data_IF_494667195845
#
_entry.id   IF_494667195845
#
_cell.length_a   1.000
_cell.length_b   1.000
_cell.length_c   1.000
_cell.angle_alpha   90.00
_cell.angle_beta   90.00
_cell.angle_gamma   90.00
#
_symmetry.space_group_name_H-M   'P 1'
#
loop_
_entity.id
_entity.type
_entity.pdbx_description
1 polymer ?
#
# COMPACT_ATOMS: atom_id res chain seq x y z
N UNK A 1 36.02 -24.09 8.69
CA UNK A 1 35.10 -22.77 8.56
C UNK A 1 34.64 -22.05 9.79
N UNK A 2 34.68 -21.01 9.25
CA UNK A 2 33.55 -19.94 10.48
C UNK A 2 32.01 -20.90 10.14
N UNK A 3 32.10 -20.64 11.43
CA UNK A 3 30.67 -20.93 11.81
C UNK A 3 29.63 -19.64 10.89
N UNK A 4 29.12 -20.12 9.60
CA UNK A 4 28.54 -18.70 9.29
C UNK A 4 27.05 -19.21 9.26
N UNK A 5 26.70 -18.41 10.39
CA UNK A 5 25.05 -17.64 10.44
C UNK A 5 24.01 -17.22 9.42
N UNK A 6 23.24 -18.07 9.33
CA UNK A 6 22.56 -17.29 7.67
C UNK A 6 21.27 -17.17 8.16
N UNK A 7 20.87 -15.39 8.19
CA UNK A 7 19.57 -15.06 8.57
C UNK A 7 18.85 -14.95 7.74
N UNK A 8 17.75 -16.37 7.58
CA UNK A 8 16.47 -16.63 6.47
C UNK A 8 15.40 -15.41 6.31
N UNK A 9 15.65 -14.58 5.18
CA UNK A 9 14.28 -13.97 5.23
C UNK A 9 14.73 -12.62 6.29
N UNK A 10 16.24 -12.27 6.53
CA UNK A 10 16.46 -10.98 7.46
C UNK A 10 15.41 -11.17 8.52
N UNK A 11 14.48 -12.50 8.92
CA UNK A 11 13.93 -11.86 10.00
C UNK A 11 14.95 -11.35 11.61
N UNK A 12 14.50 -10.66 12.16
CA UNK A 12 14.92 -9.95 13.72
C UNK A 12 16.65 -9.52 13.08
N UNK A 13 16.44 -9.08 11.47
CA UNK A 13 18.03 -8.14 11.49
C UNK A 13 17.65 -7.07 11.57
N UNK A 14 17.90 -5.89 12.36
CA UNK A 14 18.45 -4.60 11.96
C UNK A 14 19.21 -4.16 11.19
N UNK A 15 18.52 -3.32 9.94
CA UNK A 15 19.72 -3.48 8.68
C UNK A 15 19.71 -1.50 8.91
N UNK A 16 19.03 -1.38 8.76
CA UNK A 16 18.96 0.43 8.98
C UNK A 16 18.33 1.18 10.26
N UNK A 17 19.21 2.23 10.83
CA UNK A 17 18.54 3.72 11.81
C UNK A 17 17.17 3.74 10.90
N UNK A 18 16.09 4.46 11.30
CA UNK A 18 14.78 5.00 10.64
C UNK A 18 14.07 6.44 11.56
N UNK A 19 13.52 7.27 11.14
CA UNK A 19 12.72 7.98 12.21
C UNK A 19 11.46 7.84 11.09
N UNK A 20 10.97 7.18 10.23
CA UNK A 20 9.86 7.38 9.63
C UNK A 20 8.73 6.47 9.78
N UNK A 21 9.16 5.33 10.51
CA UNK A 21 7.94 5.18 11.32
C UNK A 21 8.72 3.69 12.59
N UNK A 22 7.42 3.23 13.32
CA UNK A 22 8.18 2.43 14.43
C UNK A 22 6.74 1.53 14.69
N UNK A 23 7.05 0.20 14.51
CA UNK A 23 5.56 -0.78 15.31
C UNK A 23 6.19 -1.25 16.70
N UNK A 24 5.52 -1.35 17.73
CA UNK A 24 5.36 -2.26 18.63
C UNK A 24 4.26 -3.41 18.71
N UNK A 25 4.49 -4.81 17.87
CA UNK A 25 3.34 -5.50 17.31
C UNK A 25 2.60 -6.60 18.75
N UNK A 26 3.24 -6.14 19.81
CA UNK A 26 2.75 -6.76 21.17
C UNK A 26 1.96 -5.63 21.88
N UNK A 27 2.32 -4.30 21.97
CA UNK A 27 1.25 -3.57 22.05
C UNK A 27 0.47 -3.11 21.22
N UNK A 28 -0.03 -3.24 19.76
CA UNK A 28 -0.88 -2.75 18.58
C UNK A 28 -0.25 -1.25 18.62
N UNK A 29 1.45 -0.72 19.02
CA UNK A 29 1.42 0.75 18.59
C UNK A 29 1.72 0.01 16.99
N UNK A 30 1.40 1.89 16.52
CA UNK A 30 2.45 1.79 15.07
C UNK A 30 2.50 3.88 15.34
N UNK A 31 3.55 4.07 14.37
CA UNK A 31 4.13 5.15 14.81
C UNK A 31 4.36 5.87 13.87
N UNK A 32 4.03 6.86 13.27
CA UNK A 32 4.37 7.78 12.37
C UNK A 32 5.41 9.07 12.49
N UNK A 33 6.81 8.88 12.05
CA UNK A 33 7.41 10.20 12.50
C UNK A 33 7.20 10.89 13.73
N UNK A 34 7.27 9.67 14.75
CA UNK A 34 6.67 10.29 16.06
C UNK A 34 5.08 10.56 16.68
N UNK A 35 4.36 10.73 15.71
CA UNK A 35 3.24 10.81 16.20
C UNK A 35 2.41 9.35 16.06
N UNK A 36 1.33 9.23 17.07
CA UNK A 36 0.17 7.91 17.34
C UNK A 36 -0.44 7.73 15.31
N UNK A 37 -0.44 6.64 15.01
CA UNK A 37 -1.14 6.51 13.63
C UNK A 37 -2.92 7.34 13.92
N UNK A 38 -3.05 6.56 14.97
CA UNK A 38 -4.89 7.66 15.47
C UNK A 38 -4.83 8.49 15.12
N UNK A 39 -4.14 9.58 15.46
CA UNK A 39 -4.14 10.61 15.86
C UNK A 39 -4.06 11.59 14.35
N UNK A 40 -2.86 10.70 13.39
CA UNK A 40 -2.75 11.22 12.12
C UNK A 40 -3.74 10.86 11.15
N UNK A 41 -4.34 10.17 11.44
CA UNK A 41 -4.95 8.98 10.24
C UNK A 41 -6.54 9.81 10.34
N UNK A 42 -6.89 10.37 11.70
CA UNK A 42 -8.09 11.12 11.86
C UNK A 42 -7.96 12.51 11.32
N UNK A 43 -7.00 13.22 11.40
CA UNK A 43 -6.13 14.59 11.22
C UNK A 43 -6.20 14.94 10.42
N UNK A 44 -5.03 14.66 9.94
CA UNK A 44 -4.38 14.86 8.43
C UNK A 44 -5.40 14.73 7.37
N UNK A 45 -4.41 15.87 6.28
CA UNK A 45 -4.37 15.30 4.96
C UNK A 45 -3.27 14.60 4.42
N UNK A 46 -3.42 13.52 3.29
CA UNK A 46 -2.50 13.23 3.14
C UNK A 46 -1.41 13.68 2.89
N UNK A 47 -1.65 14.78 1.81
CA UNK A 47 -0.35 15.60 1.72
C UNK A 47 0.86 16.51 2.85
N UNK A 48 -0.35 16.20 3.96
CA UNK A 48 0.43 16.84 5.30
C UNK A 48 1.53 15.47 6.06
N UNK A 49 0.96 14.35 6.15
CA UNK A 49 1.98 13.12 5.98
C UNK A 49 2.87 12.76 5.13
N UNK A 50 2.66 13.00 4.00
CA UNK A 50 3.92 13.19 2.72
C UNK A 50 5.15 13.78 3.39
N UNK A 51 4.88 15.37 3.51
CA UNK A 51 5.35 16.04 4.40
C UNK A 51 6.51 15.91 5.23
N UNK A 52 5.24 15.47 6.26
CA UNK A 52 5.70 15.06 7.76
C UNK A 52 6.97 14.21 7.51
N UNK A 53 6.69 12.96 6.91
CA UNK A 53 7.54 11.61 6.49
C UNK A 53 8.88 12.39 6.15
N UNK A 54 8.67 13.12 4.90
CA UNK A 54 9.85 13.67 4.47
C UNK A 54 10.87 14.69 5.19
N UNK A 55 10.03 15.40 6.25
CA UNK A 55 11.17 16.24 6.94
C UNK A 55 10.81 16.31 8.25
N UNK A 56 10.49 15.19 8.82
CA UNK A 56 10.59 15.06 9.90
C UNK A 56 9.58 15.97 11.25
N UNK A 57 8.72 16.50 10.74
CA UNK A 57 7.98 17.64 11.49
C UNK A 57 6.70 17.90 10.11
N UNK A 58 5.55 18.19 10.94
CA UNK A 58 4.04 18.91 10.14
C UNK A 58 5.15 19.84 9.62
N UNK A 59 4.31 20.39 8.22
CA UNK A 59 4.41 21.96 7.57
C UNK A 59 3.30 22.87 8.34
N UNK A 60 3.85 23.73 8.09
CA UNK A 60 3.20 25.52 7.84
C UNK A 60 2.10 25.24 7.30
N UNK A 61 1.08 26.39 7.19
CA UNK A 61 0.28 26.41 6.17
C UNK A 61 0.66 26.71 4.92
N UNK A 62 1.92 27.74 4.43
CA UNK A 62 2.63 28.54 3.88
C UNK A 62 3.09 27.11 3.02
N UNK A 63 4.23 26.02 3.39
CA UNK A 63 4.67 25.28 3.24
C UNK A 63 3.97 23.85 2.85
N UNK A 64 2.48 23.57 3.33
CA UNK A 64 1.96 22.62 2.82
C UNK A 64 1.08 23.54 1.52
N UNK A 65 0.85 24.60 1.47
CA UNK A 65 0.19 25.32 0.29
C UNK A 65 1.13 24.98 -1.16
N UNK A 66 2.06 25.55 -0.65
CA UNK A 66 3.25 25.39 -1.96
C UNK A 66 3.81 23.81 -1.96
N UNK A 67 3.80 22.57 -1.11
CA UNK A 67 3.91 21.43 -1.11
C UNK A 67 2.91 20.63 -2.34
N UNK A 68 1.17 20.80 -2.10
CA UNK A 68 0.27 20.97 -3.06
C UNK A 68 0.17 21.38 -4.22
N UNK A 69 0.90 22.78 -4.20
CA UNK A 69 0.90 23.38 -5.74
C UNK A 69 2.24 22.34 -6.87
N UNK A 70 2.93 22.15 -5.97
CA UNK A 70 4.05 21.52 -6.02
C UNK A 70 3.72 19.67 -7.22
N UNK A 71 3.18 19.17 -6.04
CA UNK A 71 2.47 18.39 -6.24
C UNK A 71 1.22 18.06 -7.49
N UNK A 72 0.38 19.28 -7.77
CA UNK A 72 -0.51 19.16 -8.44
C UNK A 72 0.26 19.52 -9.87
N UNK A 73 1.14 20.15 -10.03
CA UNK A 73 2.46 20.58 -11.02
C UNK A 73 2.75 19.50 -12.29
N UNK A 74 2.77 18.20 -10.78
CA UNK A 74 3.40 16.99 -11.53
C UNK A 74 2.46 15.88 -11.63
N UNK A 75 0.75 16.57 -11.78
CA UNK A 75 -0.19 15.07 -11.86
C UNK A 75 -0.37 15.00 -13.58
N UNK A 76 0.34 15.43 -14.02
CA UNK A 76 -0.18 15.51 -15.19
C UNK A 76 0.45 13.98 -16.29
N UNK A 77 0.06 12.94 -16.81
CA UNK A 77 0.94 12.15 -17.84
C UNK A 77 1.09 12.72 -19.08
N UNK A 78 2.35 11.96 -19.72
CA UNK A 78 3.15 12.69 -21.21
C UNK A 78 2.15 11.52 -22.23
N UNK A 79 2.06 11.87 -23.00
CA UNK A 79 1.20 11.06 -24.58
C UNK A 79 2.00 9.40 -24.06
N UNK A 80 3.48 9.51 -23.86
CA UNK A 80 4.08 8.28 -24.16
C UNK A 80 3.56 7.31 -23.44
N UNK A 81 3.71 8.02 -22.05
CA UNK A 81 2.96 7.22 -20.36
C UNK A 81 1.58 6.64 -21.12
N UNK A 82 0.41 7.47 -21.16
CA UNK A 82 -0.61 7.49 -21.64
C UNK A 82 -0.87 6.11 -23.04
N UNK A 83 -0.54 6.10 -24.14
CA UNK A 83 0.17 5.28 -24.99
C UNK A 83 0.33 3.59 -24.38
N UNK A 84 1.20 3.43 -23.39
CA UNK A 84 1.71 2.74 -22.89
C UNK A 84 0.78 1.98 -21.81
N UNK A 85 -0.16 3.04 -21.42
CA UNK A 85 -1.26 2.33 -20.65
C UNK A 85 -2.58 2.05 -21.40
N UNK A 86 -2.80 2.85 -22.47
CA UNK A 86 -3.63 2.16 -23.52
C UNK A 86 -3.52 1.23 -23.83
N UNK A 87 -2.11 0.06 -24.00
CA UNK A 87 -1.41 -1.09 -25.07
C UNK A 87 -1.98 -1.46 -24.06
N UNK A 88 -0.98 -1.41 -22.44
CA UNK A 88 -1.58 -2.57 -21.29
C UNK A 88 -3.03 -2.96 -20.81
N UNK A 89 -4.17 -1.76 -21.01
CA UNK A 89 -5.25 -1.68 -21.16
C UNK A 89 -5.75 -2.40 -22.53
N UNK A 90 -5.75 -2.64 -23.17
CA UNK A 90 -5.95 -3.53 -25.05
C UNK A 90 -5.54 -5.27 -24.21
N UNK A 91 -4.62 -5.13 -23.93
CA UNK A 91 -4.01 -6.55 -23.18
C UNK A 91 -4.68 -6.97 -22.36
N UNK A 92 -5.32 -6.27 -21.37
CA UNK A 92 -6.01 -6.63 -19.88
C UNK A 92 -5.20 -7.12 -18.94
N UNK A 93 -3.92 -6.24 -19.17
CA UNK A 93 -3.01 -6.32 -18.12
C UNK A 93 -3.50 -6.22 -16.73
N UNK A 94 -2.54 -6.97 -15.38
CA UNK A 94 -3.17 -6.58 -14.30
C UNK A 94 -3.16 -5.24 -13.73
N UNK A 95 -3.93 -4.77 -13.37
CA UNK A 95 -3.85 -3.14 -12.69
C UNK A 95 -2.42 -2.99 -11.35
N UNK A 96 -1.48 -3.86 -11.37
CA UNK A 96 -0.10 -3.52 -10.74
C UNK A 96 0.67 -4.06 -11.94
N UNK A 97 0.79 -4.59 -12.73
CA UNK A 97 1.48 -4.51 -14.00
C UNK A 97 1.27 -2.91 -14.89
N UNK A 98 0.70 -2.23 -15.22
CA UNK A 98 0.13 -0.76 -15.81
C UNK A 98 0.35 -0.68 -14.43
N UNK A 99 0.73 -0.26 -13.55
CA UNK A 99 1.03 0.15 -12.49
C UNK A 99 2.62 0.86 -12.30
N UNK A 100 3.10 -0.13 -12.41
CA UNK A 100 4.69 -0.88 -12.62
C UNK A 100 5.45 -0.42 -13.87
N UNK A 101 4.58 -0.89 -15.00
CA UNK A 101 5.31 0.07 -16.14
C UNK A 101 4.61 1.63 -16.23
N UNK A 102 3.65 2.50 -16.17
CA UNK A 102 3.55 3.58 -15.95
C UNK A 102 4.67 4.25 -14.76
N UNK A 103 4.76 3.82 -13.82
CA UNK A 103 6.05 4.49 -12.95
C UNK A 103 7.05 4.45 -13.33
N UNK A 104 7.52 3.05 -14.57
CA UNK A 104 8.52 3.26 -15.22
C UNK A 104 8.89 4.07 -15.95
N UNK A 105 7.72 4.73 -16.38
CA UNK A 105 7.34 5.56 -17.77
C UNK A 105 7.42 7.60 -17.07
N UNK A 106 7.82 7.79 -15.61
CA UNK A 106 6.58 8.79 -14.90
C UNK A 106 7.98 9.87 -15.72
N UNK A 107 9.10 9.64 -15.48
CA UNK A 107 10.02 10.98 -16.22
C UNK A 107 9.83 10.81 -17.93
N UNK A 108 9.50 10.34 -17.95
CA UNK A 108 8.65 10.96 -20.06
C UNK A 108 8.11 12.09 -19.93
N UNK A 109 8.74 13.09 -20.92
CA UNK A 109 7.77 14.67 -20.58
C UNK A 109 8.05 15.78 -19.50
N UNK A 110 8.48 15.47 -18.89
CA UNK A 110 9.04 15.79 -17.28
C UNK A 110 10.78 15.75 -16.81
N UNK A 111 11.33 17.04 -16.77
CA UNK A 111 12.49 17.04 -16.44
C UNK A 111 12.53 17.12 -14.41
N UNK A 112 13.08 16.38 -13.94
CA UNK A 112 13.46 16.51 -12.23
C UNK A 112 14.57 17.04 -12.48
N UNK A 113 15.19 17.60 -10.79
CA UNK A 113 16.27 18.23 -10.10
C UNK A 113 16.66 17.68 -9.38
N UNK A 114 16.79 16.21 -9.44
CA UNK A 114 17.39 15.70 -8.29
C UNK A 114 15.89 14.79 -7.45
N UNK A 115 16.52 13.99 -6.42
CA UNK A 115 15.69 12.90 -5.88
C UNK A 115 14.61 12.95 -4.77
N UNK A 116 14.21 14.29 -4.43
CA UNK A 116 13.18 15.10 -4.05
C UNK A 116 12.38 15.75 -4.88
N UNK A 117 12.72 15.80 -6.30
CA UNK A 117 11.81 16.44 -7.55
C UNK A 117 11.21 14.88 -7.79
N UNK A 118 11.72 14.01 -8.11
CA UNK A 118 11.02 12.76 -8.27
C UNK A 118 10.62 12.30 -7.49
N UNK A 119 10.62 12.24 -6.10
CA UNK A 119 9.93 12.13 -4.72
C UNK A 119 8.29 12.44 -5.16
N UNK A 120 8.59 13.66 -5.40
CA UNK A 120 7.04 14.76 -5.99
C UNK A 120 6.58 13.92 -7.14
N UNK A 121 7.27 14.03 -8.08
CA UNK A 121 6.62 12.91 -9.05
C UNK A 121 6.18 12.12 -8.80
N UNK A 122 6.69 11.25 -8.59
CA UNK A 122 6.30 9.88 -8.19
C UNK A 122 5.08 9.95 -7.27
N UNK A 123 4.49 10.95 -6.05
CA UNK A 123 3.46 10.67 -5.32
C UNK A 123 2.59 11.85 -5.91
N UNK A 124 2.66 12.60 -6.81
CA UNK A 124 1.59 12.88 -7.90
C UNK A 124 1.03 12.06 -8.78
N UNK A 125 1.75 11.15 -9.60
CA UNK A 125 1.52 10.70 -10.70
C UNK A 125 0.87 9.11 -10.49
N UNK A 126 0.95 8.66 -9.53
CA UNK A 126 0.91 7.22 -8.67
C UNK A 126 -0.96 7.44 -9.22
N UNK A 127 -1.93 8.07 -8.95
CA UNK A 127 -3.02 7.85 -8.89
C UNK A 127 -3.29 8.35 -10.05
N UNK A 128 -2.58 9.20 -10.98
CA UNK A 128 -3.12 9.32 -12.22
C UNK A 128 -3.10 8.14 -13.62
N UNK A 129 -2.09 7.37 -13.01
CA UNK A 129 -0.98 6.41 -13.53
C UNK A 129 -2.52 4.98 -13.52
N UNK A 130 -3.03 5.30 -12.07
CA UNK A 130 -4.08 4.33 -12.02
C UNK A 130 -5.14 4.57 -12.36
N UNK A 131 -5.83 5.87 -12.19
CA UNK A 131 -7.10 6.20 -12.59
C UNK A 131 -7.05 6.26 -14.09
N UNK A 132 -6.12 6.89 -14.84
CA UNK A 132 -5.88 6.67 -16.42
C UNK A 132 -6.29 4.90 -16.82
N UNK A 133 -5.44 4.30 -16.16
CA UNK A 133 -5.78 2.89 -16.86
C UNK A 133 -6.60 2.36 -16.50
N UNK A 134 -7.28 2.28 -15.78
CA UNK A 134 -8.64 1.89 -15.14
C UNK A 134 -9.45 2.33 -15.78
N UNK A 135 -9.62 3.78 -16.61
CA UNK A 135 -10.52 4.24 -17.56
C UNK A 135 -10.50 3.74 -18.65
N UNK A 136 -8.92 3.71 -19.09
CA UNK A 136 -8.69 2.75 -20.70
C UNK A 136 -9.31 1.25 -20.74
N UNK A 137 -9.05 0.63 -19.55
CA UNK A 137 -9.24 -0.85 -19.23
C UNK A 137 -10.89 -0.98 -19.49
N UNK A 138 -11.83 -0.04 -18.94
CA UNK A 138 -13.03 -0.15 -19.10
C UNK A 138 -13.64 0.70 -20.36
N UNK A 139 -12.73 1.23 -21.47
CA UNK A 139 -13.46 1.72 -22.51
C UNK A 139 -13.70 3.24 -22.26
N UNK A 140 -13.73 4.04 -21.23
CA UNK A 140 -13.29 5.14 -20.87
C UNK A 140 -12.26 5.87 -21.49
N UNK A 141 -12.53 7.58 -21.75
CA UNK A 141 -10.95 8.00 -21.86
C UNK A 141 -10.62 8.18 -20.58
N UNK A 142 -8.92 8.57 -20.22
CA UNK A 142 -8.69 9.51 -19.22
C UNK A 142 -9.28 10.64 -18.45
N UNK A 143 -9.50 11.47 -17.51
CA UNK A 143 -10.12 12.12 -17.26
C UNK A 143 -8.68 13.08 -16.52
N UNK A 144 -8.68 14.46 -17.31
CA UNK A 144 -7.41 15.00 -16.80
C UNK A 144 -7.61 15.37 -15.16
N UNK A 145 -6.11 15.50 -14.22
CA UNK A 145 -6.55 16.03 -13.01
C UNK A 145 -6.87 17.35 -12.89
N UNK A 146 -7.80 17.62 -11.76
CA UNK A 146 -7.74 18.45 -10.91
C UNK A 146 -7.23 19.28 -9.96
N UNK A 147 -5.91 20.62 -10.52
CA UNK A 147 -5.49 20.72 -9.71
C UNK A 147 -6.02 21.55 -8.15
N UNK A 148 -7.17 22.13 -7.95
CA UNK A 148 -7.69 22.40 -7.06
C UNK A 148 -8.12 21.76 -5.93
N UNK A 149 -8.13 19.88 -6.50
CA UNK A 149 -8.75 19.26 -5.66
C UNK A 149 -7.31 19.05 -4.64
N UNK A 150 -7.98 18.51 -3.14
CA UNK A 150 -6.51 17.36 -2.81
C UNK A 150 -6.73 16.24 -3.37
N UNK A 151 -5.30 15.75 -3.06
CA UNK A 151 -4.68 14.31 -3.33
C UNK A 151 -5.41 13.26 -3.45
N UNK A 152 -6.13 12.87 -2.17
CA UNK A 152 -7.31 11.95 -1.78
C UNK A 152 -8.35 12.42 -3.40
N UNK A 153 -9.02 13.55 -3.36
CA UNK A 153 -10.16 13.89 -3.79
C UNK A 153 -9.87 13.73 -5.27
N UNK A 154 -8.78 14.09 -5.61
CA UNK A 154 -8.20 14.19 -7.13
C UNK A 154 -8.29 12.35 -7.65
N UNK A 155 -7.63 11.86 -6.65
CA UNK A 155 -7.72 10.39 -7.67
C UNK A 155 -8.88 9.76 -7.30
N UNK A 156 -10.45 9.78 -6.73
CA UNK A 156 -11.63 9.91 -6.77
C UNK A 156 -12.09 10.41 -8.07
N UNK A 157 -12.07 11.88 -8.34
CA UNK A 157 -12.46 12.63 -9.29
C UNK A 157 -11.94 11.78 -10.83
N UNK A 158 -10.56 11.49 -11.04
CA UNK A 158 -9.98 10.92 -12.14
C UNK A 158 -10.64 9.08 -12.59
N UNK A 159 -10.94 8.62 -11.35
CA UNK A 159 -11.01 7.43 -11.40
C UNK A 159 -13.35 7.65 -12.04
N UNK A 160 -13.74 8.37 -11.52
CA UNK A 160 -15.32 8.11 -11.79
C UNK A 160 -15.88 9.53 -12.43
N UNK A 161 -14.65 10.15 -12.92
CA UNK A 161 -15.06 11.93 -13.50
C UNK A 161 -16.35 12.70 -12.77
N UNK A 162 -16.51 12.39 -11.31
CA UNK A 162 -17.31 13.17 -10.99
C UNK A 162 -16.64 13.71 -9.38
N UNK A 163 -16.90 15.24 -8.92
CA UNK A 163 -16.47 15.44 -8.05
C UNK A 163 -16.93 14.56 -6.87
N UNK A 164 -15.97 13.90 -6.14
CA UNK A 164 -16.16 13.04 -4.78
C UNK A 164 -17.01 14.33 -3.51
N UNK A 165 -17.50 13.32 -2.74
CA UNK A 165 -18.45 13.92 -1.36
C UNK A 165 -17.42 14.47 -0.28
N UNK A 166 -17.18 15.24 0.62
CA UNK A 166 -16.62 15.09 2.08
C UNK A 166 -16.72 13.70 2.15
N UNK A 167 -16.91 13.28 2.61
CA UNK A 167 -17.19 11.68 2.86
C UNK A 167 -16.24 10.52 2.88
N UNK A 168 -16.45 10.86 0.79
CA UNK A 168 -15.59 9.67 0.58
C UNK A 168 -14.26 10.52 0.65
N UNK A 169 -14.10 11.71 -0.15
CA UNK A 169 -12.86 12.25 0.39
C UNK A 169 -11.60 11.56 1.58
N UNK A 170 -12.62 12.29 2.82
CA UNK A 170 -11.93 11.83 3.81
C UNK A 170 -11.64 10.47 4.03
N UNK A 171 -12.93 9.52 4.27
CA UNK A 171 -12.59 7.76 4.00
C UNK A 171 -11.76 7.56 3.70
N UNK A 172 -11.26 8.00 1.99
CA UNK A 172 -9.85 7.46 1.10
C UNK A 172 -9.04 8.35 1.89
N UNK A 173 -8.84 9.07 2.33
CA UNK A 173 -7.66 9.89 3.23
C UNK A 173 -7.47 9.38 4.10
N UNK A 174 -8.15 8.96 5.24
CA UNK A 174 -7.76 7.92 6.37
C UNK A 174 -7.46 7.09 6.01
N UNK A 175 -7.58 6.25 4.73
CA UNK A 175 -6.84 5.22 4.40
C UNK A 175 -5.44 5.29 4.15
N UNK A 176 -5.45 6.16 2.85
CA UNK A 176 -4.04 6.24 2.18
C UNK A 176 -3.26 6.89 3.51
N UNK A 177 -3.45 7.43 4.86
CA UNK A 177 -2.83 7.76 5.57
C UNK A 177 -2.61 6.60 6.68
N UNK A 178 -3.54 5.91 7.24
CA UNK A 178 -3.23 4.34 7.77
C UNK A 178 -2.34 3.57 7.22
N UNK A 179 -2.11 3.58 6.28
CA UNK A 179 -1.49 2.56 5.17
C UNK A 179 0.15 3.44 4.93
N UNK A 180 0.01 4.75 4.85
CA UNK A 180 1.52 5.23 4.28
C UNK A 180 2.83 5.25 4.58
N UNK A 181 3.23 4.06 6.02
CA UNK A 181 4.29 3.31 6.16
C UNK A 181 4.18 2.62 7.05
N UNK A 182 4.70 1.50 6.77
CA UNK A 182 4.75 0.16 7.96
C UNK A 182 6.09 -0.37 7.96
N UNK A 183 6.90 0.19 8.09
CA UNK A 183 8.21 0.18 8.62
C UNK A 183 9.37 -0.83 7.14
N UNK A 184 10.43 -1.27 7.43
CA UNK A 184 10.86 -1.76 6.83
C UNK A 184 10.83 -3.07 5.67
N UNK A 185 9.76 -3.21 5.85
CA UNK A 185 8.57 -4.27 4.71
C UNK A 185 9.47 -4.56 3.21
N UNK A 186 9.03 -5.50 2.21
CA UNK A 186 9.74 -6.31 1.92
C UNK A 186 9.93 -5.04 0.64
N UNK A 187 8.88 -4.29 -0.05
CA UNK A 187 8.90 -2.97 -1.33
C UNK A 187 9.61 -2.29 -0.65
N UNK A 188 9.54 -1.41 0.80
CA UNK A 188 10.44 -0.55 1.27
C UNK A 188 11.85 -1.21 1.35
N UNK A 189 12.06 -2.31 1.67
CA UNK A 189 13.17 -3.01 1.89
C UNK A 189 14.19 -2.76 0.30
N UNK A 190 13.37 -3.20 -0.86
CA UNK A 190 13.68 -3.61 -1.89
C UNK A 190 13.83 -1.77 -3.04
N UNK A 191 12.87 -1.01 -2.48
CA UNK A 191 13.16 0.95 -3.03
C UNK A 191 14.35 0.88 -2.19
N UNK A 192 14.71 0.65 -0.78
CA UNK A 192 16.01 1.21 -0.70
C UNK A 192 17.53 0.57 -0.99
N UNK A 193 17.73 -0.64 -1.54
CA UNK A 193 18.18 -1.39 -1.84
C UNK A 193 18.66 -0.70 -3.22
N UNK A 194 17.73 -0.76 -3.83
CA UNK A 194 17.78 -0.03 -5.21
C UNK A 194 19.06 1.08 -5.36
N UNK A 195 18.34 1.98 -4.46
CA UNK A 195 18.60 3.37 -4.11
C UNK A 195 19.87 3.14 -3.46
N UNK A 196 20.40 2.68 -2.73
CA UNK A 196 21.37 2.52 -2.31
C UNK A 196 22.68 2.16 -3.36
N UNK A 197 22.20 1.96 -4.35
CA UNK A 197 23.38 2.12 -5.42
C UNK A 197 23.90 3.32 -6.04
N UNK A 198 22.83 4.48 -5.49
CA UNK A 198 22.77 5.73 -5.95
C UNK A 198 21.84 5.82 -7.44
N UNK A 199 21.10 4.67 -7.43
CA UNK A 199 20.45 5.36 -8.40
C UNK A 199 18.70 6.02 -8.43
N UNK A 200 18.07 6.62 -9.27
CA UNK A 200 17.12 7.44 -9.00
C UNK A 200 15.94 6.91 -8.59
N UNK A 201 14.81 7.54 -7.88
CA UNK A 201 14.11 7.23 -7.19
C UNK A 201 12.66 6.22 -8.34
N UNK A 202 13.02 7.01 -9.49
CA UNK A 202 12.07 5.92 -10.39
C UNK A 202 12.05 4.36 -10.58
N UNK A 203 13.53 4.02 -10.13
CA UNK A 203 14.02 2.87 -10.33
C UNK A 203 13.59 2.27 -8.90
N UNK A 204 13.76 2.79 -8.03
CA UNK A 204 13.63 2.84 -6.33
C UNK A 204 11.82 1.95 -6.75
N UNK A 205 11.28 3.18 -6.58
CA UNK A 205 9.55 3.11 -6.58
C UNK A 205 9.00 1.51 -7.85
N UNK A 206 10.00 1.73 -8.84
CA UNK A 206 9.42 0.63 -9.97
C UNK A 206 9.89 -0.65 -9.39
N UNK A 207 11.31 -1.12 -8.76
CA UNK A 207 11.41 -2.10 -7.74
C UNK A 207 10.36 -2.39 -6.31
N UNK A 208 9.82 -1.20 -5.94
CA UNK A 208 9.02 -1.56 -4.58
C UNK A 208 7.86 -2.12 -5.06
N UNK A 209 7.22 -1.45 -5.97
CA UNK A 209 5.42 -1.89 -6.89
C UNK A 209 5.90 -2.94 -7.19
N UNK A 210 7.25 -3.54 -7.71
CA UNK A 210 7.27 -5.17 -8.39
C UNK A 210 7.44 -5.59 -6.93
N UNK A 211 7.89 -5.99 -5.75
CA UNK A 211 8.21 -6.39 -4.71
C UNK A 211 6.57 -6.40 -4.04
N UNK A 212 5.74 -5.07 -3.92
CA UNK A 212 4.47 -5.42 -3.87
C UNK A 212 3.30 -6.11 -4.42
N UNK A 213 3.59 -6.38 -5.81
CA UNK A 213 2.38 -7.10 -6.54
C UNK A 213 2.43 -8.35 -6.19
N UNK A 214 3.62 -8.76 -5.42
CA UNK A 214 4.56 -10.30 -4.92
C UNK A 214 2.76 -11.01 -4.23
N UNK A 215 2.23 -11.77 -4.31
CA UNK A 215 1.15 -12.35 -3.39
C UNK A 215 1.55 -12.82 -1.73
N UNK A 216 3.10 -12.76 -1.57
CA UNK A 216 3.16 -13.06 -0.13
C UNK A 216 3.65 -11.91 0.74
N UNK A 217 3.33 -10.46 -0.28
CA UNK A 217 3.61 -9.01 0.07
C UNK A 217 2.30 -8.46 0.23
N UNK A 218 1.30 -7.91 -0.68
CA UNK A 218 0.32 -7.41 -0.89
C UNK A 218 -0.65 -7.84 -0.09
N UNK A 219 -1.23 -7.71 1.48
CA UNK A 219 -2.35 -8.10 1.98
C UNK A 219 -3.71 -7.61 1.00
N UNK A 220 -3.84 -8.67 0.23
CA UNK A 220 -5.22 -8.26 -0.81
C UNK A 220 -6.42 -8.32 0.05
N UNK A 221 -6.88 -7.04 -0.01
CA UNK A 221 -8.49 -6.89 0.97
C UNK A 221 -9.37 -7.27 -0.36
N UNK A 222 -9.10 -7.72 -1.76
CA UNK A 222 -9.94 -8.24 -2.21
C UNK A 222 -10.71 -9.71 -1.66
N UNK A 223 -10.19 -10.73 -1.52
CA UNK A 223 -10.65 -12.08 -0.32
C UNK A 223 -11.26 -11.19 0.13
N UNK A 224 -11.06 -9.97 1.23
CA UNK A 224 -11.83 -9.93 2.38
C UNK A 224 -13.01 -9.35 1.82
N UNK A 225 -13.53 -8.80 1.08
CA UNK A 225 -14.89 -8.35 0.56
C UNK A 225 -15.06 -9.48 -0.37
N UNK A 226 -14.77 -10.07 -1.13
CA UNK A 226 -15.44 -11.40 -1.63
C UNK A 226 -16.39 -11.96 -0.66
N UNK A 227 -15.47 -12.13 0.63
CA UNK A 227 -15.59 -13.00 1.55
C UNK A 227 -17.13 -12.32 2.37
N UNK A 228 -16.92 -10.93 2.51
CA UNK A 228 -17.86 -10.12 2.97
C UNK A 228 -19.67 -10.27 2.26
N UNK A 229 -19.18 -9.91 0.84
CA UNK A 229 -20.38 -9.83 0.33
C UNK A 229 -21.00 -11.39 0.18
N UNK A 230 -20.29 -12.80 0.20
CA UNK A 230 -20.69 -14.03 0.29
C UNK A 230 -21.40 -13.80 1.63
N UNK A 231 -20.93 -13.33 2.33
CA UNK A 231 -21.98 -13.56 3.85
C UNK A 231 -22.61 -12.48 4.21
N UNK A 232 -23.31 -10.95 3.49
CA UNK A 232 -24.16 -10.29 3.00
C UNK A 232 -25.37 -11.16 2.24
N UNK A 233 -25.09 -11.53 1.59
CA UNK A 233 -26.26 -12.23 0.55
C UNK A 233 -26.31 -13.50 1.29
N UNK A 234 -25.45 -14.48 1.71
CA UNK A 234 -26.36 -15.49 2.99
C UNK A 234 -27.23 -15.44 4.04
N UNK A 235 -26.71 -14.26 4.52
CA UNK A 235 -27.22 -13.69 6.26
C UNK A 235 -26.42 -15.05 7.03
N UNK A 236 -25.36 -15.45 7.07
CA UNK A 236 -25.05 -16.62 8.00
C UNK A 236 -23.62 -16.31 8.06
N UNK A 237 -23.22 -15.74 8.77
CA UNK A 237 -22.02 -15.67 8.88
C UNK A 237 -20.87 -16.66 9.86
N UNK A 238 -21.90 -17.14 10.97
CA UNK A 238 -21.33 -18.18 11.76
C UNK A 238 -21.07 -19.87 11.05
N UNK A 239 -21.83 -19.94 10.49
CA UNK A 239 -22.03 -21.35 9.15
C UNK A 239 -20.87 -21.07 8.25
N UNK A 240 -20.45 -19.94 7.34
CA UNK A 240 -19.51 -19.86 6.81
C UNK A 240 -17.99 -19.87 7.30
N UNK A 241 -17.79 -19.28 8.63
CA UNK A 241 -17.20 -18.84 9.37
C UNK A 241 -16.46 -20.58 10.07
N UNK A 242 -17.76 -21.42 10.33
CA UNK A 242 -17.64 -23.02 10.77
C UNK A 242 -17.13 -23.69 9.98
N UNK A 243 -17.87 -23.78 8.32
CA UNK A 243 -17.40 -24.11 7.11
C UNK A 243 -15.80 -24.10 7.27
N UNK A 244 -15.35 -22.73 6.83
CA UNK A 244 -13.99 -22.59 6.72
C UNK A 244 -13.06 -23.15 7.58
N UNK A 245 -13.29 -23.20 8.84
CA UNK A 245 -12.40 -23.72 9.91
C UNK A 245 -12.42 -25.43 10.34
N UNK A 246 -13.66 -25.83 9.59
CA UNK A 246 -14.03 -27.41 9.44
C UNK A 246 -12.92 -27.45 7.99
N UNK A 247 -12.64 -27.11 7.55
CA UNK A 247 -12.13 -27.18 6.07
C UNK A 247 -10.18 -27.00 6.38
N UNK A 248 -10.29 -26.19 7.26
CA UNK A 248 -8.62 -26.22 7.75
C UNK A 248 -8.22 -24.53 6.86
N UNK A 249 -8.97 -23.78 6.45
CA UNK A 249 -8.91 -22.86 5.77
C UNK A 249 -8.59 -21.47 6.35
N UNK A 250 -8.01 -20.51 6.11
CA UNK A 250 -7.65 -19.53 7.01
C UNK A 250 -9.04 -18.40 6.48
N UNK A 251 -9.16 -17.78 7.37
CA UNK A 251 -10.59 -16.58 7.13
C UNK A 251 -10.03 -15.46 7.02
N UNK A 252 -10.04 -14.73 6.20
CA UNK A 252 -9.76 -13.56 5.28
C UNK A 252 -10.10 -12.50 5.98
N UNK A 253 -8.56 -11.37 6.84
CA UNK A 253 -8.85 -10.46 7.23
C UNK A 253 -8.94 -10.43 8.83
N UNK A 254 -8.16 -11.63 9.10
CA UNK A 254 -8.09 -11.77 10.25
C UNK A 254 -6.18 -13.02 10.53
N UNK A 255 -5.71 -12.45 11.99
CA UNK A 255 -4.10 -12.95 12.22
C UNK A 255 -3.33 -11.76 11.41
N UNK A 256 -2.04 -11.48 12.02
CA UNK A 256 -1.04 -10.86 11.47
C UNK A 256 0.27 -11.36 11.39
N UNK A 257 1.66 -10.75 10.79
CA UNK A 257 2.92 -11.22 11.07
C UNK A 257 3.22 -10.86 12.66
N UNK A 258 2.84 -9.03 12.96
CA UNK A 258 3.66 -8.42 13.77
C UNK A 258 2.37 -8.56 15.29
N UNK A 259 1.18 -8.64 14.48
CA UNK A 259 0.19 -7.94 15.75
C UNK A 259 -0.12 -9.26 16.27
N UNK A 260 0.11 -9.78 17.47
CA UNK A 260 -0.70 -10.62 18.34
C UNK A 260 -1.99 -9.86 18.85
N UNK A 261 -2.63 -8.80 18.52
CA UNK A 261 -3.97 -8.09 19.18
C UNK A 261 -4.63 -7.40 17.76
N UNK A 262 -5.36 -7.14 18.11
CA UNK A 262 -6.08 -6.29 17.13
C UNK A 262 -5.38 -5.51 16.64
N UNK A 263 -5.23 -5.07 15.15
CA UNK A 263 -4.26 -4.33 14.29
C UNK A 263 -4.86 -3.17 14.91
N UNK A 264 -4.01 -1.77 15.20
CA UNK A 264 -4.73 -0.49 15.22
C UNK A 264 -5.34 0.03 14.26
N UNK A 265 -4.62 -0.49 12.72
CA UNK A 265 -4.88 0.47 11.39
C UNK A 265 -6.52 0.07 11.33
N UNK A 266 -6.75 -1.54 11.56
CA UNK A 266 -8.36 -1.96 11.26
C UNK A 266 -9.10 -1.24 12.56
N UNK A 267 -8.97 -0.67 13.63
CA UNK A 267 -9.99 0.18 14.17
C UNK A 267 -9.91 1.66 13.91
N UNK A 268 -8.76 2.10 13.20
CA UNK A 268 -8.82 3.72 12.68
C UNK A 268 -9.86 3.56 11.77
N UNK A 269 -9.37 2.30 10.43
CA UNK A 269 -10.27 2.37 9.53
C UNK A 269 -12.06 1.48 9.90
N UNK A 270 -11.89 0.63 10.71
CA UNK A 270 -13.79 0.75 11.37
C UNK A 270 -14.42 2.25 11.91
N UNK A 271 -13.52 2.87 12.42
CA UNK A 271 -14.18 4.31 12.83
C UNK A 271 -14.31 5.07 11.47
N UNK A 272 -13.64 5.60 10.51
CA UNK A 272 -13.61 6.18 9.50
C UNK A 272 -15.38 4.91 8.33
N UNK A 273 -14.99 4.01 8.59
CA UNK A 273 -16.38 3.32 7.74
C UNK A 273 -17.60 3.36 8.57
N UNK A 274 -17.49 3.63 9.95
CA UNK A 274 -18.62 3.73 10.84
C UNK A 274 -19.04 5.47 10.20
N UNK A 275 -17.93 6.51 10.45
CA UNK A 275 -18.24 7.58 9.68
C UNK A 275 -19.13 8.10 8.61
N UNK A 276 -18.42 7.23 7.39
CA UNK A 276 -18.75 6.89 6.03
C UNK A 276 -20.30 6.76 5.96
N UNK A 277 -20.13 5.24 6.11
CA UNK A 277 -22.01 4.77 5.94
C UNK A 277 -23.09 5.33 6.95
N UNK A 278 -22.66 6.02 8.15
CA UNK A 278 -23.58 7.20 8.46
C UNK A 278 -24.33 8.28 7.64
N UNK A 279 -22.91 9.28 7.10
CA UNK A 279 -23.23 9.93 6.04
C UNK A 279 -23.95 9.69 4.76
N UNK A 280 -24.24 8.36 4.77
CA UNK A 280 -25.27 7.92 3.42
C UNK A 280 -24.70 6.53 2.79
N UNK A 281 -23.90 5.98 3.43
CA UNK A 281 -23.50 5.07 2.56
C UNK A 281 -24.58 3.67 2.98
N UNK A 282 -24.50 2.20 2.80
CA UNK A 282 -25.03 1.11 2.74
C UNK A 282 -24.87 0.97 4.28
N UNK A 283 -25.61 1.36 5.39
CA UNK A 283 -25.70 1.05 6.23
C UNK A 283 -25.75 -0.44 6.94
N UNK A 284 -26.81 -1.05 6.33
CA UNK A 284 -26.88 -2.66 6.56
C UNK A 284 -25.46 -3.42 5.99
N UNK A 285 -24.72 -2.88 5.30
CA UNK A 285 -23.49 -3.60 4.93
C UNK A 285 -22.30 -3.22 6.08
N UNK A 286 -22.43 -2.61 6.05
CA UNK A 286 -21.50 -2.20 7.95
C UNK A 286 -21.62 -2.92 8.68
N UNK A 287 -23.51 -2.81 9.12
CA UNK A 287 -23.76 -3.68 9.88
C UNK A 287 -23.62 -5.12 10.18
N UNK A 288 -23.43 -5.74 8.70
CA UNK A 288 -23.23 -7.25 8.42
C UNK A 288 -21.59 -7.13 8.43
N UNK A 289 -20.48 -6.36 8.20
CA UNK A 289 -19.54 -6.35 8.77
C UNK A 289 -18.75 -6.33 9.90
N UNK A 290 -19.56 -5.61 11.09
CA UNK A 290 -19.72 -5.85 12.17
C UNK A 290 -19.83 -7.22 13.22
N UNK A 291 -20.64 -7.76 12.45
CA UNK A 291 -21.43 -8.95 12.73
C UNK A 291 -20.43 -10.10 12.33
N UNK A 292 -19.79 -9.94 10.87
CA UNK A 292 -18.91 -10.63 10.72
C UNK A 292 -17.68 -10.94 11.96
N UNK A 293 -16.95 -9.50 11.95
CA UNK A 293 -16.11 -9.13 12.79
C UNK A 293 -16.20 -9.74 14.38
N UNK A 294 -17.10 -9.68 14.66
CA UNK A 294 -17.62 -10.35 15.87
C UNK A 294 -17.67 -11.78 16.18
N UNK A 295 -18.68 -12.27 15.03
CA UNK A 295 -18.44 -13.75 15.23
C UNK A 295 -17.99 -14.53 14.35
N UNK A 296 -16.99 -14.39 14.00
CA UNK A 296 -15.16 -14.78 13.84
C UNK A 296 -14.13 -15.05 14.69
N UNK A 297 -14.51 -13.44 15.25
CA UNK A 297 -13.28 -13.63 16.99
C UNK A 297 -13.92 -14.35 17.82
N UNK A 298 -15.47 -14.54 18.37
CA UNK A 298 -15.90 -15.44 18.94
C UNK A 298 -15.19 -17.16 18.48
N UNK A 299 -15.97 -17.30 17.47
CA UNK A 299 -15.30 -18.38 16.83
C UNK A 299 -14.00 -19.14 16.72
N UNK A 300 -13.09 -18.10 16.53
CA UNK A 300 -11.39 -17.95 16.54
C UNK A 300 -11.08 -18.95 17.96
N UNK A 301 -11.71 -17.59 18.75
CA UNK A 301 -11.22 -18.19 20.28
C UNK A 301 -11.80 -19.39 20.49
N UNK A 302 -12.63 -19.39 20.60
CA UNK A 302 -13.32 -20.90 21.18
C UNK A 302 -12.50 -22.00 20.10
N UNK A 303 -11.92 -22.42 19.21
CA UNK A 303 -11.99 -23.10 18.41
C UNK A 303 -10.29 -23.19 17.97
N UNK A 304 -9.77 -22.25 18.16
CA UNK A 304 -8.26 -21.88 17.57
C UNK A 304 -7.55 -21.25 18.99
N UNK A 305 -8.02 -21.23 20.11
CA UNK A 305 -7.12 -20.68 21.32
C UNK A 305 -5.55 -20.37 21.73
N UNK A 306 -4.98 -21.06 20.94
CA UNK A 306 -3.60 -21.20 21.28
C UNK A 306 -3.04 -20.21 19.86
N UNK A 307 -4.09 -19.79 19.43
CA UNK A 307 -3.52 -18.73 17.86
C UNK A 307 -4.42 -17.58 18.10
N UNK A 308 -3.50 -16.50 18.12
CA UNK A 308 -3.47 -15.14 18.07
C UNK A 308 -4.31 -14.69 16.56
N UNK A 309 -5.09 -14.59 16.53
CA UNK A 309 -5.98 -14.64 14.87
C UNK A 309 -7.11 -12.88 15.03
N UNK A 310 -6.54 -11.68 15.83
CA UNK A 310 -7.21 -10.85 15.67
C UNK A 310 -7.30 -10.01 14.11
N UNK A 311 -8.33 -9.60 14.08
CA UNK A 311 -8.27 -8.11 13.01
C UNK A 311 -7.47 -7.98 12.86
N UNK A 312 -6.99 -7.96 10.92
CA UNK A 312 -6.00 -6.76 10.31
C UNK A 312 -6.59 -6.26 9.91
N UNK A 313 -5.34 -5.05 8.81
CA UNK A 313 -6.02 -3.88 8.94
C UNK A 313 -6.98 -4.31 7.09
N UNK A 314 -6.59 -5.43 6.41
CA UNK A 314 -7.36 -5.61 5.49
C UNK A 314 -8.67 -6.02 5.37
N UNK A 315 -9.54 -6.54 6.51
CA UNK A 315 -10.97 -6.26 7.06
C UNK A 315 -11.70 -5.20 6.65
N UNK A 316 -10.98 -3.99 7.68
CA UNK A 316 -11.85 -2.36 7.46
C UNK A 316 -11.62 -2.12 5.80
N UNK A 317 -10.11 -2.57 5.96
CA UNK A 317 -9.62 -1.71 4.34
C UNK A 317 -11.05 -1.67 3.36
N UNK A 318 -11.09 -3.35 3.04
CA UNK A 318 -12.40 -3.91 2.36
C UNK A 318 -13.33 -2.85 2.36
N UNK A 319 -14.06 -2.89 3.72
CA UNK A 319 -15.25 -2.30 4.10
C UNK A 319 -15.25 -0.75 3.97
N UNK A 320 -13.87 -0.43 4.07
CA UNK A 320 -13.98 1.21 3.72
C UNK A 320 -13.82 1.41 2.38
N UNK A 321 -12.65 0.83 1.60
CA UNK A 321 -12.67 0.91 0.28
C UNK A 321 -13.97 0.60 -0.61
N UNK A 322 -14.27 -0.20 -0.62
CA UNK A 322 -15.92 -0.98 -1.43
C UNK A 322 -17.09 0.61 -0.84
N UNK A 323 -17.34 0.61 0.03
CA UNK A 323 -18.06 1.76 0.63
C UNK A 323 -17.94 2.99 -0.22
N UNK A 324 -16.52 3.68 -0.43
CA UNK A 324 -16.43 4.67 -1.35
C UNK A 324 -16.38 4.49 -2.71
N UNK A 325 -16.17 3.72 -3.14
CA UNK A 325 -16.55 2.85 -4.41
C UNK A 325 -14.68 2.62 -5.20
N UNK A 326 -14.00 2.40 -4.43
CA UNK A 326 -12.70 1.82 -5.49
C UNK A 326 -13.46 0.43 -5.64
N UNK A 327 -13.07 0.21 -6.76
CA UNK A 327 -12.99 -0.88 -7.39
C UNK A 327 -12.12 -1.97 -6.50
N UNK A 328 -12.39 -3.48 -6.35
CA UNK A 328 -11.45 -4.46 -5.93
C UNK A 328 -10.38 -4.87 -6.62
N UNK A 329 -10.65 -4.76 -7.83
CA UNK A 329 -8.76 -5.02 -8.42
C UNK A 329 -7.51 -3.80 -8.49
N UNK A 330 -8.27 -2.26 -7.72
CA UNK A 330 -7.58 -1.42 -7.68
C UNK A 330 -6.83 -1.22 -6.00
N UNK A 331 -7.57 -2.50 -5.48
CA UNK A 331 -7.64 -2.27 -3.73
C UNK A 331 -5.72 -2.35 -3.76
N UNK A 332 -4.70 -3.07 -4.16
CA UNK A 332 -4.06 -2.86 -4.35
C UNK A 332 -2.63 -1.87 -4.94
N UNK A 333 -3.31 -1.48 -5.89
CA UNK A 333 -2.73 -0.46 -6.77
C UNK A 333 -3.43 1.17 -5.47
N UNK A 334 -4.71 0.92 -5.19
CA UNK A 334 -4.48 2.06 -3.76
C UNK A 334 -3.41 1.83 -2.52
N UNK A 335 -3.15 1.17 -2.50
CA UNK A 335 -2.32 0.38 -1.69
C UNK A 335 -0.90 1.31 -1.73
N UNK A 336 -0.34 0.88 -3.12
CA UNK A 336 1.14 1.61 -3.87
C UNK A 336 0.74 3.09 -3.25
N UNK A 337 -0.40 3.29 -3.90
CA UNK A 337 -0.43 5.06 -3.82
C UNK A 337 -0.27 5.82 -2.68
N UNK A 338 -0.73 4.84 -1.53
CA UNK A 338 -0.26 5.48 0.00
C UNK A 338 1.27 5.42 0.19
N UNK A 339 1.57 3.96 -0.56
CA UNK A 339 2.90 3.53 -0.03
C UNK A 339 4.21 4.22 -0.40
N UNK A 340 3.47 4.92 -1.76
CA UNK A 340 4.78 5.30 -2.28
C UNK A 340 5.04 6.86 -1.19
N UNK A 341 4.37 7.34 -0.56
CA UNK A 341 5.20 8.33 0.34
C UNK A 341 5.89 7.80 1.41
N UNK A 342 6.15 6.75 1.73
CA UNK A 342 6.99 5.83 2.94
C UNK A 342 7.99 5.18 2.06
N UNK A 343 7.84 4.96 0.82
CA UNK A 343 8.83 4.50 -0.17
C UNK A 343 9.54 5.36 -0.61
N UNK A 344 9.32 6.48 -0.99
CA UNK A 344 9.98 7.91 -1.19
C UNK A 344 10.75 8.77 0.14
N UNK A 345 9.90 8.55 1.07
CA UNK A 345 10.68 8.44 2.72
C UNK A 345 12.15 8.20 2.73
N UNK A 346 12.16 6.84 2.77
CA UNK A 346 12.79 5.94 3.35
C UNK A 346 14.36 6.04 1.73
N UNK A 347 13.58 6.05 0.69
CA UNK A 347 14.78 6.13 -0.10
C UNK A 347 15.81 7.64 -0.05
N UNK A 348 14.82 8.50 0.25
CA UNK A 348 15.34 9.96 0.61
C UNK A 348 16.13 9.52 1.87
N UNK A 349 16.24 9.19 2.94
CA UNK A 349 16.37 8.74 4.30
C UNK A 349 17.83 8.08 3.92
N UNK A 350 17.74 7.08 3.04
CA UNK A 350 18.88 6.26 2.44
C UNK A 350 19.96 6.64 1.78
N UNK A 351 19.82 7.69 1.25
CA UNK A 351 20.34 8.93 0.11
C UNK A 351 21.28 9.62 1.06
N UNK A 352 20.62 10.48 2.32
CA UNK A 352 21.24 11.37 3.15
C UNK A 352 22.06 10.89 3.95
N UNK A 353 22.58 9.65 4.65
CA UNK A 353 23.91 8.80 5.01
C UNK A 353 23.48 7.25 4.06
N UNK A 354 24.47 7.38 2.86
CA UNK A 354 23.82 6.25 1.87
C UNK A 354 25.35 5.20 2.23
N UNK A 355 25.17 4.04 2.58
CA UNK A 355 26.00 2.86 2.07
C UNK A 355 24.88 1.76 1.48
N UNK A 356 25.70 1.17 0.15
CA UNK A 356 25.35 0.29 -0.40
C UNK A 356 25.31 -1.34 0.29
N UNK A 357 23.96 -1.66 0.09
CA UNK A 357 22.78 -2.51 0.35
C UNK A 357 23.87 -3.65 -0.14
N UNK A 358 24.69 -4.69 0.62
CA UNK A 358 25.53 -5.71 -0.57
C UNK A 358 25.53 -6.89 0.71
N UNK A 359 24.50 -7.63 1.11
CA UNK A 359 25.10 -8.87 1.96
C UNK A 359 25.76 -9.98 0.72
N UNK A 360 26.34 -11.11 1.49
CA UNK A 360 27.05 -12.18 1.23
C UNK A 360 25.97 -13.98 1.28
N UNK A 361 26.14 -14.31 0.38
CA UNK A 361 25.87 -15.59 0.14
C UNK A 361 26.62 -16.61 0.52
N UNK A 362 26.19 -17.56 1.63
CA UNK A 362 27.01 -19.04 1.69
C UNK A 362 27.16 -19.86 0.42
N UNK A 363 27.90 -19.97 -0.25
CA UNK A 363 28.10 -20.99 -1.38
C UNK A 363 28.26 -22.50 -0.97
N UNK A 364 26.97 -23.24 -1.40
CA UNK A 364 27.15 -24.93 -0.91
C UNK A 364 26.90 -25.48 -2.31
N UNK A 365 26.86 -24.91 -3.54
CA UNK A 365 27.61 -25.76 -4.67
C UNK A 365 28.69 -27.20 -4.80
N UNK A 366 28.38 -27.37 -5.74
CA UNK A 366 30.07 -28.22 -5.97
C UNK A 366 31.08 -27.69 -5.90
N UNK A 367 32.31 -28.27 -4.83
CA UNK A 367 33.40 -27.35 -5.69
C UNK A 367 34.10 -28.21 -6.49
N UNK A 368 35.35 -28.09 -7.23
CA UNK A 368 36.35 -28.77 -7.77
C UNK A 368 35.72 -29.41 -9.06
N UNK A 369 34.88 -28.59 -9.76
CA UNK A 369 34.12 -29.51 -10.82
C UNK A 369 34.79 -29.08 -12.44
N UNK A 370 35.44 -30.20 -12.96
CA UNK A 370 36.22 -29.45 -14.06
C UNK A 370 35.09 -29.21 -15.09
N UNK A 371 35.47 -28.48 -16.01
CA UNK A 371 35.20 -28.18 -17.36
C UNK A 371 35.15 -28.75 -18.24
N UNK A 372 34.11 -29.59 -18.40
CA UNK A 372 33.84 -30.70 -20.03
C UNK A 372 33.48 -29.65 -21.42
N UNK A 373 34.02 -29.71 -22.43
CA UNK A 373 33.47 -29.30 -23.51
C UNK A 373 32.68 -30.43 -23.78
N UNK A 374 31.17 -29.11 -24.50
CA UNK A 374 29.98 -30.01 -24.74
C UNK A 374 29.84 -31.29 -25.57
N UNK A 375 31.32 -31.68 -26.32
CA UNK A 375 31.12 -33.03 -27.08
C UNK A 375 31.85 -33.95 -25.88
N UNK A 376 32.19 -33.32 -24.86
CA UNK A 376 33.13 -34.68 -23.79
C UNK A 376 32.23 -34.82 -22.15
N UNK A 377 31.01 -34.12 -22.48
CA UNK A 377 29.90 -34.35 -21.34
C UNK A 377 29.34 -35.25 -20.96
#
# INVERSE_FOLDING_TARGET
MTDQTINEGLENVIVAETRRSYIDGDAGELVIAGYPLAELAEQATFEETVFLLWNDRLPTAEELASFRADLAAYRDLSDATLDLLRAAAADDADPMDALRMGVAAATLGHETDGPEDEARLLVAQLPTIVAAYWRLRNGNEPVAPDGDLSHAANYLYMLTGEKPTDAETRGLETYLNSVVDHGLNASTFSGRAIVSTETDLVSAVTGAVGALKGPLHGGAPGPVLDMLLDINESGDAAGYVEDKLDEGERIMGFGHRVYNVRDPRAAVLSSAAESFYESGGERAFFETAKTVETTTTDLLSERRPDLSLATNVEFYTAVLLHGIGIPSELFTTTFAIARVGGWTAHCLEQLDDNRIIRPRSAYVGGENREWQPVEER
#
